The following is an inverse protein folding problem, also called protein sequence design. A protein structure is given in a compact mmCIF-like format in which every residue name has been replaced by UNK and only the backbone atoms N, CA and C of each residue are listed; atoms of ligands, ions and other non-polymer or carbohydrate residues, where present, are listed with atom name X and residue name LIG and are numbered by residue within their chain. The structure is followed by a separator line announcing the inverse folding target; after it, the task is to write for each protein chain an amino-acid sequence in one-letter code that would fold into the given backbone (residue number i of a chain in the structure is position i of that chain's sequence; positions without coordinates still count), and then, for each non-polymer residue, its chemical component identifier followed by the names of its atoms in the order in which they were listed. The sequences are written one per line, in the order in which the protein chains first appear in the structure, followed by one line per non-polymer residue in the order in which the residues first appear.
data_IF_828359912032
#
_entry.id   IF_828359912032
#
_cell.length_a   1.000
_cell.length_b   1.000
_cell.length_c   1.000
_cell.angle_alpha   90.00
_cell.angle_beta   90.00
_cell.angle_gamma   90.00
#
_symmetry.space_group_name_H-M   'P 1'
#
loop_
_entity.id
_entity.type
_entity.pdbx_description
1 polymer ?
#
# COMPACT_ATOMS: atom_id res chain seq x y z
N UNK A 1 -2.23 0.08 -15.15
CA UNK A 1 -1.44 -0.75 -14.64
C UNK A 1 -1.19 -0.57 -12.95
N UNK A 2 -1.89 -1.98 -12.05
CA UNK A 2 -2.47 -1.84 -10.85
C UNK A 2 -1.05 -1.91 -9.80
N UNK A 3 -1.34 -1.52 -8.92
CA UNK A 3 0.04 -2.04 -7.78
C UNK A 3 0.59 -3.24 -7.72
N UNK A 4 -0.37 -4.72 -8.21
CA UNK A 4 0.14 -6.44 -8.35
C UNK A 4 1.02 -5.92 -9.61
N UNK A 5 0.60 -5.93 -10.63
CA UNK A 5 1.08 -6.32 -12.17
C UNK A 5 2.26 -5.19 -11.90
N UNK A 6 2.29 -3.81 -11.09
CA UNK A 6 3.60 -3.15 -11.43
C UNK A 6 4.90 -3.89 -10.20
N UNK A 7 4.35 -4.43 -9.02
CA UNK A 7 5.08 -5.34 -8.71
C UNK A 7 5.71 -6.68 -8.85
N UNK A 8 4.72 -6.97 -9.71
CA UNK A 8 5.42 -8.44 -10.80
C UNK A 8 6.69 -8.57 -11.52
N UNK A 9 6.30 -7.37 -12.70
CA UNK A 9 6.80 -7.02 -13.24
C UNK A 9 8.40 -6.20 -13.16
N UNK A 10 8.47 -5.38 -12.12
CA UNK A 10 9.29 -5.12 -11.55
C UNK A 10 10.24 -6.49 -10.30
N UNK A 11 9.82 -7.12 -9.71
CA UNK A 11 10.39 -8.40 -9.48
C UNK A 11 10.83 -9.18 -10.62
N UNK A 12 10.31 -9.78 -11.52
CA UNK A 12 10.76 -10.61 -12.50
C UNK A 12 12.27 -9.98 -13.26
N UNK A 13 11.83 -8.33 -13.86
CA UNK A 13 12.46 -7.24 -14.03
C UNK A 13 13.91 -7.91 -13.11
N UNK A 14 13.92 -8.07 -11.89
CA UNK A 14 15.18 -7.20 -10.62
C UNK A 14 15.87 -9.22 -10.44
N UNK A 15 15.09 -9.91 -10.55
CA UNK A 15 15.81 -11.93 -10.32
C UNK A 15 16.17 -12.05 -12.02
N UNK A 16 15.36 -11.55 -13.08
CA UNK A 16 16.18 -12.06 -14.07
C UNK A 16 14.62 -13.34 -14.77
N UNK A 17 14.44 -13.04 -15.95
CA UNK A 17 13.38 -14.12 -16.39
C UNK A 17 13.88 -15.47 -16.35
N UNK A 18 14.91 -16.40 -16.12
CA UNK A 18 15.55 -17.47 -16.12
C UNK A 18 14.87 -18.47 -14.37
N UNK A 19 14.39 -17.66 -13.62
CA UNK A 19 13.74 -17.75 -13.16
C UNK A 19 12.40 -18.67 -13.13
N UNK A 20 11.46 -17.92 -14.12
CA UNK A 20 10.60 -18.66 -14.63
C UNK A 20 10.46 -19.97 -15.04
N UNK A 21 12.09 -20.69 -15.62
CA UNK A 21 11.97 -21.80 -16.10
C UNK A 21 11.37 -22.59 -14.67
N UNK A 22 12.09 -22.76 -13.54
CA UNK A 22 11.75 -23.72 -12.21
C UNK A 22 10.36 -22.80 -11.43
N UNK A 23 10.41 -21.90 -11.07
CA UNK A 23 9.05 -21.36 -10.35
C UNK A 23 7.95 -20.83 -11.58
N UNK A 24 6.55 -20.73 -10.95
CA UNK A 24 5.39 -20.37 -11.11
C UNK A 24 5.03 -19.28 -10.27
N UNK A 25 5.61 -17.93 -10.36
CA UNK A 25 4.94 -16.56 -9.32
C UNK A 25 3.73 -16.64 -9.44
N UNK A 26 2.92 -16.26 -8.91
CA UNK A 26 1.16 -16.03 -9.32
C UNK A 26 0.92 -14.80 -8.46
N UNK A 27 0.62 -13.65 -8.83
CA UNK A 27 0.29 -12.70 -8.19
C UNK A 27 -1.12 -13.07 -8.16
N UNK A 28 -1.74 -13.24 -6.79
CA UNK A 28 -3.04 -12.96 -6.73
C UNK A 28 -4.10 -13.79 -7.11
N UNK A 29 -3.98 -13.99 -8.52
CA UNK A 29 -5.43 -14.64 -9.18
C UNK A 29 -4.94 -15.44 -10.30
N UNK A 30 -5.23 -17.04 -9.76
CA UNK A 30 -4.82 -18.32 -9.92
C UNK A 30 -5.42 -18.53 -10.98
N UNK A 31 -4.85 -18.64 -12.07
CA UNK A 31 -5.66 -18.58 -14.11
C UNK A 31 -5.44 -19.97 -14.43
N UNK A 32 -3.78 -20.32 -14.19
CA UNK A 32 -3.90 -22.28 -14.42
C UNK A 32 -2.55 -22.36 -13.35
N UNK A 33 -2.62 -23.88 -13.13
CA UNK A 33 -1.46 -24.28 -12.33
C UNK A 33 -0.06 -25.18 -13.09
N UNK A 34 1.16 -24.91 -13.25
CA UNK A 34 1.87 -25.80 -13.94
C UNK A 34 2.24 -26.94 -12.77
N UNK A 35 1.90 -27.98 -12.98
CA UNK A 35 2.68 -29.15 -11.91
C UNK A 35 4.31 -29.42 -12.80
N UNK A 36 4.64 -28.67 -13.59
CA UNK A 36 5.90 -29.20 -13.54
C UNK A 36 7.35 -27.97 -12.96
N UNK A 37 6.28 -26.69 -12.11
CA UNK A 37 6.83 -25.91 -11.32
C UNK A 37 6.85 -26.03 -10.33
N UNK A 38 7.62 -25.43 -9.82
CA UNK A 38 7.44 -24.97 -7.89
C UNK A 38 6.38 -24.03 -7.97
N UNK A 39 5.40 -23.82 -7.59
CA UNK A 39 4.19 -23.08 -7.42
C UNK A 39 4.21 -21.85 -5.75
N UNK A 40 4.50 -20.67 -6.36
CA UNK A 40 4.51 -19.44 -5.05
C UNK A 40 3.52 -18.59 -5.45
N UNK A 41 2.01 -18.87 -4.58
CA UNK A 41 1.00 -17.89 -4.36
C UNK A 41 2.21 -16.54 -4.16
N UNK A 42 2.20 -15.15 -4.50
CA UNK A 42 1.64 -14.07 -3.87
C UNK A 42 0.61 -13.13 -3.63
N UNK A 43 0.38 -13.04 -2.90
CA UNK A 43 -0.72 -12.43 -2.43
C UNK A 43 -1.07 -11.03 -2.56
N UNK A 44 -1.56 -10.32 -3.19
CA UNK A 44 -1.58 -8.93 -2.52
C UNK A 44 -3.36 -8.46 -2.28
N UNK A 45 -4.43 -9.24 -3.16
CA UNK A 45 -5.62 -9.13 -2.10
C UNK A 45 -6.22 -9.50 -0.74
N UNK A 46 -7.13 -8.93 -0.22
CA UNK A 46 -7.77 -9.30 0.70
C UNK A 46 -8.25 -11.00 0.87
N UNK A 47 -8.40 -11.49 1.62
CA UNK A 47 -8.82 -12.85 2.16
C UNK A 47 -9.91 -13.23 1.46
N UNK A 48 -11.23 -12.13 1.70
CA UNK A 48 -12.51 -12.01 1.40
C UNK A 48 -12.65 -11.85 0.03
N UNK A 49 -11.97 -11.12 -0.60
CA UNK A 49 -11.77 -11.35 -2.12
C UNK A 49 -12.35 -12.28 -2.82
N UNK A 50 -13.52 -12.76 -3.92
CA UNK A 50 -13.41 -14.07 -4.57
C UNK A 50 -12.76 -14.53 -5.48
N UNK A 51 -11.20 -13.71 -5.60
CA UNK A 51 -10.36 -14.52 -6.07
C UNK A 51 -9.55 -15.02 -4.88
N UNK A 52 -9.24 -14.99 -4.05
CA UNK A 52 -8.91 -15.62 -2.76
C UNK A 52 -9.47 -17.43 -2.67
N UNK A 53 -11.13 -16.96 -3.19
CA UNK A 53 -11.76 -18.56 -2.74
C UNK A 53 -11.05 -19.68 -3.13
N UNK A 54 -10.04 -19.85 -4.15
CA UNK A 54 -9.00 -21.13 -4.51
C UNK A 54 -8.70 -21.23 -3.44
N UNK A 55 -8.45 -20.56 -2.26
CA UNK A 55 -7.64 -21.31 -0.84
C UNK A 55 -8.35 -22.11 0.00
N UNK A 56 -9.77 -22.36 -0.50
CA UNK A 56 -11.14 -22.97 0.24
C UNK A 56 -10.31 -24.26 0.11
N UNK A 57 -11.31 -24.89 1.52
CA UNK A 57 -11.06 -26.47 1.65
C UNK A 57 -9.84 -27.14 1.24
N UNK A 58 -8.72 -26.21 1.62
CA UNK A 58 -7.43 -27.17 1.95
C UNK A 58 -6.61 -27.15 0.27
N UNK A 59 -7.58 -25.85 -0.72
CA UNK A 59 -6.82 -25.67 -2.01
C UNK A 59 -5.43 -24.80 -1.82
N UNK A 60 -5.06 -24.42 -0.53
CA UNK A 60 -3.82 -23.73 -0.41
C UNK A 60 -2.49 -24.78 -0.47
N UNK A 61 -2.80 -25.97 -0.34
CA UNK A 61 -1.98 -27.46 -0.91
C UNK A 61 -1.16 -27.19 -2.16
N UNK A 62 -2.55 -26.56 -3.17
CA UNK A 62 -1.53 -26.71 -4.49
C UNK A 62 -0.61 -25.31 -4.45
N UNK A 63 -0.28 -24.99 -3.46
CA UNK A 63 1.19 -23.72 -3.56
C UNK A 63 2.26 -24.78 -2.52
N UNK A 64 3.70 -24.80 -3.31
CA UNK A 64 4.57 -24.78 -2.00
C UNK A 64 5.32 -23.81 -1.39
N UNK A 65 4.68 -22.41 -1.64
CA UNK A 65 4.71 -21.94 -0.75
C UNK A 65 4.03 -20.17 -1.32
N UNK A 66 3.00 -19.85 -0.08
CA UNK A 66 2.39 -18.36 0.11
C UNK A 66 3.12 -17.26 0.30
N UNK A 67 3.05 -16.45 -0.24
CA UNK A 67 3.74 -15.00 0.35
C UNK A 67 2.91 -14.07 0.38
N UNK A 68 2.87 -13.44 1.50
CA UNK A 68 1.76 -12.22 1.86
C UNK A 68 2.82 -10.59 1.82
N UNK A 69 2.05 -9.23 1.88
CA UNK A 69 2.82 -8.50 1.69
C UNK A 69 3.10 -7.79 2.52
N UNK A 70 2.20 -8.35 3.85
CA UNK A 70 2.45 -7.89 5.59
C UNK A 70 1.86 -9.30 6.43
N UNK A 71 2.27 -8.55 7.70
CA UNK A 71 1.90 -9.68 8.53
C UNK A 71 0.59 -9.69 9.04
N UNK A 72 -0.46 -8.55 8.79
CA UNK A 72 -1.44 -8.07 8.84
C UNK A 72 -2.46 -9.02 8.18
N UNK A 73 -1.64 -9.11 6.45
CA UNK A 73 -2.42 -9.54 5.44
C UNK A 73 -2.24 -11.38 6.04
N UNK A 74 -1.06 -11.68 6.16
CA UNK A 74 -0.69 -13.02 6.52
C UNK A 74 -1.64 -13.80 7.87
N UNK A 75 -2.07 -12.84 8.61
CA UNK A 75 -2.57 -13.58 9.94
C UNK A 75 -4.07 -13.47 9.57
N UNK A 76 -4.78 -12.79 8.73
CA UNK A 76 -6.08 -12.53 8.21
C UNK A 76 -6.26 -14.03 7.19
N UNK A 77 -4.99 -13.80 6.14
CA UNK A 77 -5.24 -15.50 5.16
C UNK A 77 -5.36 -16.85 6.14
N UNK A 78 -4.25 -16.64 7.45
CA UNK A 78 -4.29 -18.06 8.24
C UNK A 78 -5.79 -17.84 8.83
N UNK A 79 -6.13 -17.04 9.67
CA UNK A 79 -7.70 -17.56 10.33
C UNK A 79 -8.63 -17.89 9.36
N UNK A 80 -8.75 -17.12 8.13
CA UNK A 80 -10.03 -17.63 7.39
C UNK A 80 -9.52 -18.88 6.51
N UNK A 81 -8.19 -19.45 6.06
CA UNK A 81 -8.46 -20.42 5.48
C UNK A 81 -7.36 -21.42 6.01
N UNK A 82 -7.01 -21.81 7.49
CA UNK A 82 -6.37 -22.75 7.95
C UNK A 82 -5.27 -22.95 7.62
N UNK A 83 -4.28 -22.28 6.74
CA UNK A 83 -3.40 -22.44 6.14
C UNK A 83 -2.19 -22.59 7.21
N UNK A 84 -1.43 -23.91 7.30
CA UNK A 84 -0.15 -24.04 8.12
C UNK A 84 0.77 -22.54 8.05
N UNK A 85 1.44 -22.58 9.14
CA UNK A 85 2.20 -21.18 9.22
C UNK A 85 3.67 -21.13 8.57
N UNK A 86 4.19 -22.96 8.30
CA UNK A 86 5.08 -22.97 7.50
C UNK A 86 5.19 -22.99 6.24
N UNK A 87 4.07 -23.04 5.63
CA UNK A 87 3.61 -22.89 4.08
C UNK A 87 3.15 -21.74 3.83
N UNK A 88 3.69 -20.56 4.72
CA UNK A 88 3.40 -19.08 4.46
C UNK A 88 4.80 -18.24 4.97
N UNK A 89 5.28 -17.15 4.41
CA UNK A 89 6.59 -15.73 4.92
C UNK A 89 5.59 -14.33 4.47
N UNK A 90 6.35 -13.74 4.85
CA UNK A 90 5.90 -12.12 4.31
C UNK A 90 6.99 -11.67 3.42
N UNK A 91 6.89 -10.75 2.25
CA UNK A 91 7.47 -10.50 1.79
C UNK A 91 6.75 -8.73 1.51
N UNK A 92 7.55 -7.89 2.11
CA UNK A 92 7.27 -6.62 2.35
C UNK A 92 6.89 -6.24 0.15
N UNK A 93 6.18 -4.74 0.07
CA UNK A 93 5.93 -4.61 -1.39
C UNK A 93 7.73 -3.48 -0.98
N UNK A 94 7.91 -3.22 -2.67
CA UNK A 94 9.19 -2.52 -2.46
C UNK A 94 8.60 -0.96 -3.77
N UNK A 95 9.52 -0.09 -3.56
CA UNK A 95 9.44 1.25 -4.18
C UNK A 95 11.20 1.46 -4.80
N UNK A 96 10.78 2.16 -5.91
CA UNK A 96 11.92 2.66 -6.22
C UNK A 96 12.38 4.23 -5.35
N UNK A 97 13.19 4.36 -4.51
CA UNK A 97 13.65 5.45 -3.49
C UNK A 97 13.52 6.91 -4.20
N UNK A 98 12.79 7.86 -4.31
CA UNK A 98 12.33 9.29 -4.62
C UNK A 98 13.71 10.21 -4.16
N UNK A 99 14.11 10.47 -5.13
CA UNK A 99 15.63 11.52 -4.52
C UNK A 99 15.09 12.64 -4.69
N UNK A 100 15.29 13.47 -3.51
CA UNK A 100 14.55 14.42 -2.91
C UNK A 100 15.39 14.73 -2.25
N UNK A 101 15.80 16.07 -2.17
CA UNK A 101 16.96 16.81 -0.99
C UNK A 101 15.98 17.23 -0.11
N UNK A 102 15.84 17.12 1.21
CA UNK A 102 14.62 17.50 2.19
C UNK A 102 15.26 19.18 2.74
N UNK A 103 16.54 19.24 3.06
CA UNK A 103 17.43 20.02 3.22
C UNK A 103 16.78 21.53 2.23
N UNK A 104 16.84 20.85 0.93
CA UNK A 104 16.22 21.92 0.31
C UNK A 104 14.81 22.61 0.40
N UNK A 105 13.61 21.27 0.44
CA UNK A 105 12.73 21.50 0.41
C UNK A 105 12.11 21.82 1.36
N UNK A 106 12.63 22.37 2.74
CA UNK A 106 11.95 22.84 3.70
C UNK A 106 12.45 24.06 4.08
N UNK A 107 13.96 24.27 3.23
CA UNK A 107 14.59 25.87 3.70
C UNK A 107 13.84 26.87 2.18
N UNK A 108 12.86 25.87 1.16
CA UNK A 108 12.65 26.76 0.04
C UNK A 108 11.14 27.25 0.46
N UNK A 109 10.86 28.32 0.15
CA UNK A 109 9.41 29.46 0.51
C UNK A 109 8.47 28.79 -0.53
N UNK A 110 7.88 28.61 -0.28
CA UNK A 110 6.12 28.17 -1.08
C UNK A 110 5.15 28.76 -0.75
N UNK A 111 4.57 29.14 -1.81
CA UNK A 111 2.87 29.92 -1.42
C UNK A 111 1.75 29.36 -1.00
N UNK A 112 2.08 28.30 -1.09
CA UNK A 112 1.68 27.33 -0.55
C UNK A 112 1.86 25.88 0.30
N UNK A 113 1.33 25.25 1.72
CA UNK A 113 1.64 23.69 1.75
C UNK A 113 0.75 23.20 0.74
N UNK A 114 1.66 21.72 0.40
CA UNK A 114 0.95 21.47 -0.76
C UNK A 114 0.65 19.97 -0.11
N UNK A 115 -0.56 19.44 -0.16
CA UNK A 115 -1.44 18.06 0.67
C UNK A 115 -1.80 17.45 -0.96
N UNK A 116 -1.23 16.13 -0.94
CA UNK A 116 -1.74 15.58 -1.84
C UNK A 116 -2.64 13.85 -1.65
N UNK A 117 -3.29 13.26 -2.34
CA UNK A 117 -3.91 12.24 -2.58
C UNK A 117 -3.91 11.62 -3.51
N UNK A 118 -3.16 10.23 -3.36
CA UNK A 118 -2.84 9.27 -4.78
C UNK A 118 -3.56 8.07 -4.49
N UNK A 119 -4.23 7.90 -4.09
CA UNK A 119 -4.77 6.39 -4.34
C UNK A 119 -6.02 6.13 -5.43
N UNK A 120 -6.76 5.46 -5.16
CA UNK A 120 -8.57 5.08 -5.34
C UNK A 120 -9.43 5.63 -4.75
N UNK A 121 -10.28 6.39 -5.67
CA UNK A 121 -11.29 7.19 -4.37
C UNK A 121 -11.77 6.24 -3.29
N UNK A 122 -12.43 5.18 -3.44
CA UNK A 122 -12.99 4.37 -2.30
C UNK A 122 -12.27 4.05 -1.25
N UNK A 123 -10.86 4.82 -1.32
CA UNK A 123 -10.30 4.55 0.10
C UNK A 123 -10.07 5.80 0.91
N UNK A 124 -11.11 6.75 1.10
CA UNK A 124 -11.13 8.00 1.71
C UNK A 124 -11.35 9.39 1.49
N UNK A 125 -11.51 9.28 -0.20
CA UNK A 125 -11.48 10.81 -1.08
C UNK A 125 -12.71 11.23 -0.18
N UNK A 126 -13.80 10.96 -0.33
CA UNK A 126 -15.17 11.01 0.23
C UNK A 126 -14.91 11.68 1.45
N UNK A 127 -14.01 11.10 2.82
CA UNK A 127 -13.20 12.21 3.86
C UNK A 127 -12.88 12.98 3.65
N UNK A 128 -12.24 13.19 2.84
CA UNK A 128 -11.00 14.31 2.60
C UNK A 128 -11.19 15.04 2.04
N UNK A 129 -12.08 15.31 1.12
CA UNK A 129 -12.75 16.34 -0.02
C UNK A 129 -13.28 17.45 1.19
N UNK A 130 -14.59 17.10 1.91
CA UNK A 130 -15.28 18.15 2.54
C UNK A 130 -14.23 18.63 3.98
N UNK A 131 -13.53 17.64 4.20
CA UNK A 131 -12.33 17.99 5.16
C UNK A 131 -11.93 19.14 4.69
N UNK A 132 -10.95 19.06 3.63
CA UNK A 132 -10.10 20.32 3.23
C UNK A 132 -11.10 21.53 2.38
N UNK A 133 -12.09 21.16 2.06
CA UNK A 133 -13.08 22.47 1.90
C UNK A 133 -13.30 23.21 3.18
N UNK A 134 -13.30 22.61 4.42
CA UNK A 134 -13.51 23.40 5.65
C UNK A 134 -12.35 23.93 6.21
N UNK A 135 -11.22 23.23 5.72
CA UNK A 135 -9.80 23.92 6.52
C UNK A 135 -9.57 25.14 5.37
N UNK A 136 -10.23 25.12 3.74
CA UNK A 136 -10.18 26.30 3.20
C UNK A 136 -10.66 27.79 3.87
N UNK A 137 -11.88 27.27 5.15
CA UNK A 137 -12.45 28.28 5.36
C UNK A 137 -11.67 29.18 6.15
N UNK A 138 -10.46 28.62 6.84
CA UNK A 138 -9.50 29.34 7.90
C UNK A 138 -7.86 29.47 7.29
N UNK A 139 -8.15 28.34 6.31
CA UNK A 139 -6.52 28.61 5.89
C UNK A 139 -6.56 28.71 4.12
N UNK A 140 -6.25 30.23 3.35
CA UNK A 140 -5.80 30.57 2.37
C UNK A 140 -4.56 30.13 1.74
N UNK A 141 -3.29 29.49 2.18
CA UNK A 141 -1.89 28.74 1.65
C UNK A 141 -1.91 27.51 1.65
N UNK A 142 -3.45 26.88 1.42
CA UNK A 142 -3.10 25.64 1.45
C UNK A 142 -3.74 25.24 -0.19
N UNK A 143 -3.06 24.19 -0.96
CA UNK A 143 -3.56 23.59 -1.64
C UNK A 143 -3.58 21.58 -1.65
N UNK A 144 -4.50 21.17 -2.67
CA UNK A 144 -4.92 19.49 -2.82
C UNK A 144 -4.72 18.93 -3.87
N UNK A 145 -3.64 18.31 -4.04
CA UNK A 145 -3.76 17.32 -5.37
C UNK A 145 -4.39 16.60 -5.06
N UNK A 146 -4.58 16.14 -6.30
CA UNK A 146 -5.64 14.58 -6.12
C UNK A 146 -5.80 13.95 -7.59
N UNK A 147 -4.53 12.62 -7.43
CA UNK A 147 -4.96 11.58 -8.21
C UNK A 147 -5.37 10.25 -8.30
N UNK A 148 -6.34 10.43 -9.19
CA UNK A 148 -7.58 9.51 -8.39
C UNK A 148 -8.18 8.74 -9.47
N UNK A 149 -8.36 7.88 -9.44
CA UNK A 149 -9.21 6.76 -10.81
C UNK A 149 -8.67 5.67 -10.91
N UNK A 150 -9.94 5.00 -10.95
CA UNK A 150 -9.57 3.41 -11.10
C UNK A 150 -9.22 2.85 -12.56
N UNK A 151 -9.20 3.87 -13.44
CA UNK A 151 -8.09 3.65 -14.74
C UNK A 151 -7.39 2.59 -14.68
N UNK A 152 -6.51 3.40 -13.27
CA UNK A 152 -5.13 2.47 -12.95
C UNK A 152 -5.18 0.77 -12.85
N UNK A 153 -6.57 0.09 -13.04
CA UNK A 153 -7.16 -1.41 -13.05
C UNK A 153 -7.76 -1.23 -14.35
N UNK A 154 -7.90 -0.51 -15.10
CA UNK A 154 -8.86 -0.45 -16.62
C UNK A 154 -10.38 -0.33 -16.42
N UNK A 155 -10.68 -0.28 -14.83
CA UNK A 155 -11.85 -0.18 -14.51
C UNK A 155 -12.57 1.35 -14.96
N UNK A 156 -12.52 1.96 -15.62
CA UNK A 156 -13.48 3.43 -15.71
C UNK A 156 -14.94 3.65 -15.31
N UNK A 157 -15.73 2.73 -15.97
CA UNK A 157 -16.82 2.56 -15.74
C UNK A 157 -16.99 2.60 -13.73
N UNK A 158 -16.13 2.33 -12.83
CA UNK A 158 -15.76 2.85 -11.49
C UNK A 158 -15.72 3.99 -11.01
N UNK A 159 -15.25 4.75 -11.92
CA UNK A 159 -14.98 6.63 -11.41
C UNK A 159 -16.81 6.94 -11.38
N UNK A 160 -17.92 6.62 -12.07
CA UNK A 160 -19.00 7.01 -12.45
C UNK A 160 -19.76 7.67 -11.26
N UNK A 161 -19.40 6.47 -10.39
CA UNK A 161 -20.05 6.88 -8.93
C UNK A 161 -19.65 7.56 -8.37
N UNK A 162 -17.80 8.24 -8.30
CA UNK A 162 -17.35 9.30 -7.79
C UNK A 162 -17.33 11.18 -8.72
N UNK A 163 -18.06 10.85 -9.37
CA UNK A 163 -18.48 11.70 -10.77
C UNK A 163 -18.20 13.03 -9.70
N UNK A 164 -19.92 13.29 -9.27
CA UNK A 164 -19.59 13.98 -7.91
C UNK A 164 -18.75 14.46 -7.47
N UNK A 165 -17.80 14.05 -6.78
CA UNK A 165 -16.45 14.22 -6.14
C UNK A 165 -15.49 15.12 -7.05
N UNK A 166 -15.72 14.51 -8.11
CA UNK A 166 -14.39 14.92 -9.00
C UNK A 166 -14.68 16.23 -9.63
N UNK A 167 -15.78 16.64 -10.00
CA UNK A 167 -16.43 17.96 -10.05
C UNK A 167 -16.32 18.94 -8.72
N UNK A 168 -16.61 18.35 -7.76
CA UNK A 168 -16.12 18.84 -6.60
C UNK A 168 -15.30 19.66 -6.54
N UNK A 169 -13.76 18.70 -7.10
CA UNK A 169 -12.84 19.37 -6.65
C UNK A 169 -12.30 19.61 -7.70
N UNK A 170 -12.26 19.72 -9.16
CA UNK A 170 -12.52 20.26 -10.10
C UNK A 170 -12.80 21.71 -10.23
N UNK A 171 -13.82 21.98 -9.69
CA UNK A 171 -14.48 23.45 -9.56
C UNK A 171 -14.52 24.12 -7.84
N UNK A 172 -13.14 23.40 -7.08
CA UNK A 172 -12.76 24.34 -6.21
C UNK A 172 -11.28 24.79 -6.25
N UNK A 173 -11.21 26.20 -6.08
CA UNK A 173 -9.39 26.99 -6.01
C UNK A 173 -8.45 26.13 -5.52
N UNK A 174 -8.70 26.00 -4.41
CA UNK A 174 -7.47 25.60 -3.71
C UNK A 174 -7.28 23.60 -3.68
N UNK A 175 -8.06 23.06 -4.93
CA UNK A 175 -8.08 21.75 -5.35
C UNK A 175 -7.40 21.50 -6.59
N UNK A 176 -7.04 20.55 -7.01
CA UNK A 176 -6.66 19.91 -8.47
C UNK A 176 -6.87 18.67 -8.65
N UNK A 177 -7.73 18.53 -9.50
CA UNK A 177 -8.20 17.23 -10.20
C UNK A 177 -7.04 16.42 -10.87
N UNK A 178 -6.62 15.12 -10.81
CA UNK A 178 -5.93 15.01 -11.90
C UNK A 178 -5.66 13.35 -12.99
N UNK A 179 -6.81 12.81 -12.30
CA UNK A 179 -7.19 11.89 -12.56
C UNK A 179 -6.38 10.47 -12.08
N UNK A 180 -5.89 9.73 -13.80
CA UNK A 180 -5.51 9.04 -13.84
C UNK A 180 -4.07 9.33 -14.25
N UNK A 181 -2.76 9.28 -14.10
CA UNK A 181 -1.37 9.88 -14.53
C UNK A 181 -0.37 8.69 -14.01
N UNK A 182 0.13 8.43 -15.16
CA UNK A 182 1.25 7.13 -14.38
C UNK A 182 2.54 7.65 -13.10
N UNK A 183 2.34 6.41 -12.77
CA UNK A 183 3.69 6.64 -11.32
C UNK A 183 4.73 7.16 -11.13
N UNK A 184 5.26 7.29 -12.63
CA UNK A 184 6.68 8.12 -12.18
C UNK A 184 6.41 9.48 -13.02
N UNK A 185 4.80 9.93 -12.87
CA UNK A 185 4.81 11.83 -13.29
C UNK A 185 4.13 11.90 -11.11
N UNK A 186 3.66 10.97 -10.92
CA UNK A 186 3.23 10.84 -9.18
C UNK A 186 4.57 11.41 -8.47
N UNK A 187 5.53 10.56 -8.84
CA UNK A 187 6.68 10.33 -8.15
C UNK A 187 6.88 11.87 -8.05
N UNK A 188 7.05 12.68 -9.43
CA UNK A 188 7.72 14.15 -9.56
C UNK A 188 6.68 14.76 -8.40
N UNK A 189 5.37 15.04 -8.77
CA UNK A 189 4.82 16.08 -7.91
C UNK A 189 4.80 15.45 -6.62
N UNK A 190 5.02 13.67 -5.91
CA UNK A 190 5.45 14.06 -4.48
C UNK A 190 6.54 14.94 -3.72
N UNK A 191 7.67 15.22 -4.82
CA UNK A 191 8.56 15.51 -4.69
C UNK A 191 9.14 17.02 -4.24
N UNK A 192 7.60 17.82 -4.56
CA UNK A 192 7.01 19.08 -4.04
C UNK A 192 5.94 19.05 -2.90
N UNK A 193 5.10 17.71 -2.66
CA UNK A 193 4.57 17.82 -1.86
C UNK A 193 4.86 18.04 -0.40
N UNK A 194 3.99 18.84 0.45
CA UNK A 194 4.18 18.07 2.01
C UNK A 194 3.87 17.31 2.84
N UNK A 195 2.34 17.28 2.50
CA UNK A 195 1.64 16.60 3.31
C UNK A 195 0.69 15.44 2.52
N UNK A 196 0.96 13.88 2.68
CA UNK A 196 0.28 12.40 2.24
C UNK A 196 -1.05 12.55 3.45
N UNK A 197 -2.46 13.26 2.45
CA UNK A 197 -3.23 13.46 3.74
C UNK A 197 -4.42 11.82 3.01
N UNK A 198 -4.44 10.95 3.91
CA UNK A 198 -4.80 9.49 4.07
C UNK A 198 -5.56 9.03 4.92
N UNK A 199 -7.04 10.07 4.98
CA UNK A 199 -8.16 9.40 5.49
C UNK A 199 -8.60 7.76 5.32
N UNK A 200 -7.60 7.41 5.45
CA UNK A 200 -8.12 5.66 4.92
C UNK A 200 -9.31 5.01 5.64
N UNK A 201 -10.04 4.09 4.43
CA UNK A 201 -11.62 3.51 4.91
C UNK A 201 -11.50 2.11 4.45
N UNK A 202 -10.31 1.52 3.51
CA UNK A 202 -9.92 0.63 2.94
C UNK A 202 -9.23 -0.25 3.84
N UNK A 203 -9.42 -1.58 3.98
CA UNK A 203 -8.26 -2.37 4.74
C UNK A 203 -7.05 -2.71 3.58
N UNK A 204 -6.34 -1.97 3.84
CA UNK A 204 -5.15 -2.05 3.17
C UNK A 204 -4.02 -3.64 3.56
N UNK A 205 -3.46 -3.90 2.04
CA UNK A 205 -2.34 -5.42 2.64
C UNK A 205 -1.04 -5.19 2.63
N UNK A 206 -1.13 -3.79 1.91
CA UNK A 206 0.15 -3.08 2.02
C UNK A 206 -0.25 -1.73 1.08
N UNK A 207 0.35 -0.62 1.79
CA UNK A 207 0.33 0.62 1.03
C UNK A 207 1.39 1.02 0.03
N UNK A 208 1.73 1.00 -1.35
CA UNK A 208 2.51 1.80 -1.81
C UNK A 208 2.69 3.30 -2.09
N UNK A 209 1.60 3.78 -2.02
CA UNK A 209 1.38 5.05 -1.83
C UNK A 209 1.73 5.57 -0.53
N UNK A 210 1.76 4.89 0.40
CA UNK A 210 2.12 5.16 1.80
C UNK A 210 3.58 5.36 1.78
N UNK A 211 4.29 4.54 1.38
CA UNK A 211 5.82 4.21 0.98
C UNK A 211 6.30 4.97 0.38
N UNK A 212 6.01 5.37 -1.27
CA UNK A 212 6.67 6.83 -2.16
C UNK A 212 6.33 8.12 -1.72
N UNK A 213 4.81 8.10 -0.63
CA UNK A 213 4.77 9.64 0.07
C UNK A 213 5.54 9.75 1.14
N UNK A 214 6.15 8.83 2.12
CA UNK A 214 7.00 8.61 2.93
C UNK A 214 9.18 8.86 2.45
N UNK A 215 9.06 8.21 1.63
CA UNK A 215 10.70 8.26 0.71
C UNK A 215 10.68 9.45 -0.02
N UNK A 216 9.49 10.44 0.11
CA UNK A 216 9.36 11.54 -0.76
C UNK A 216 9.89 12.53 0.29
N UNK A 217 9.43 11.92 1.78
CA UNK A 217 9.75 12.86 2.60
C UNK A 217 8.44 13.80 3.17
N UNK A 218 6.95 13.27 2.78
CA UNK A 218 6.16 14.23 2.73
C UNK A 218 5.59 13.81 4.13
N UNK A 219 4.94 14.68 5.01
CA UNK A 219 4.72 14.27 6.47
C UNK A 219 3.19 13.42 6.24
N UNK A 220 2.96 12.14 6.58
CA UNK A 220 1.89 11.65 6.27
C UNK A 220 0.93 11.17 7.22
N UNK A 221 -0.71 11.60 7.23
CA UNK A 221 -1.36 11.30 7.93
C UNK A 221 -2.25 10.19 7.27
N UNK A 222 -2.62 9.52 8.33
CA UNK A 222 -3.20 7.97 7.77
C UNK A 222 -3.95 7.88 9.33
N UNK A 223 -4.95 6.72 9.34
CA UNK A 223 -5.18 6.36 10.38
C UNK A 223 -4.42 4.68 10.52
N UNK A 224 -4.56 4.27 11.91
CA UNK A 224 -3.90 2.56 11.77
C UNK A 224 -4.45 1.29 11.60
N UNK A 225 -5.03 1.30 10.57
CA UNK A 225 -5.98 0.54 9.82
C UNK A 225 -5.01 -0.51 9.27
N UNK A 226 -5.79 -1.77 9.19
CA UNK A 226 -5.10 -2.52 8.73
C UNK A 226 -3.64 -2.87 8.17
N UNK A 227 -3.08 -3.01 7.39
CA UNK A 227 -1.87 -2.91 7.44
C UNK A 227 -0.91 -1.59 7.20
N UNK A 228 -1.65 -0.36 7.65
CA UNK A 228 -0.96 1.19 7.65
C UNK A 228 0.05 1.14 8.68
N UNK A 229 -0.55 0.51 9.68
CA UNK A 229 0.65 0.74 11.04
C UNK A 229 1.84 0.12 10.56
N UNK A 230 1.63 -1.44 10.43
CA UNK A 230 2.92 -2.15 9.68
C UNK A 230 3.96 -1.40 8.90
N UNK A 231 2.91 -0.88 7.68
CA UNK A 231 3.63 -0.35 6.73
C UNK A 231 4.57 1.24 6.82
N UNK A 232 3.94 1.82 8.14
CA UNK A 232 4.83 3.08 8.39
C UNK A 232 5.36 3.41 9.36
N UNK A 233 4.96 1.85 10.16
CA UNK A 233 6.12 2.12 11.43
C UNK A 233 5.72 2.78 12.68
N UNK A 234 6.80 3.50 13.21
CA UNK A 234 6.44 4.63 14.02
C UNK A 234 7.28 6.27 13.07
N UNK A 235 7.38 6.14 11.99
CA UNK A 235 7.57 7.35 11.44
C UNK A 235 6.47 8.29 10.95
N UNK A 236 5.62 8.18 11.04
CA UNK A 236 4.55 9.16 10.29
C UNK A 236 3.10 9.59 11.70
N UNK A 237 2.19 10.61 11.26
CA UNK A 237 1.22 11.33 11.76
C UNK A 237 0.44 9.89 11.91
N UNK A 238 0.38 8.87 12.34
CA UNK A 238 -0.73 8.19 12.70
C UNK A 238 -1.54 8.16 13.65
N UNK A 239 -3.09 8.22 13.28
CA UNK A 239 -3.61 7.87 14.58
C UNK A 239 -4.91 7.00 14.63
N UNK A 240 -5.40 6.81 15.63
CA UNK A 240 -6.57 5.81 15.91
C UNK A 240 -7.90 5.44 14.92
N UNK A 241 -7.94 4.26 13.90
CA UNK A 241 -8.98 4.05 12.93
C UNK A 241 -10.44 4.16 13.96
N UNK A 242 -11.46 4.99 13.56
CA UNK A 242 -11.88 5.30 13.54
C UNK A 242 -13.32 4.37 12.73
N UNK A 243 -14.26 3.85 13.08
CA UNK A 243 -15.32 3.40 12.20
C UNK A 243 -16.63 4.51 11.88
N UNK A 244 -16.93 5.29 13.11
CA UNK A 244 -18.02 6.03 12.46
C UNK A 244 -17.13 7.14 11.99
N UNK A 245 -17.81 7.65 9.99
CA UNK A 245 -17.41 8.46 9.45
C UNK A 245 -16.93 9.89 9.62
N UNK A 246 -18.45 10.12 10.73
CA UNK A 246 -18.08 11.88 11.07
C UNK A 246 -17.44 12.10 11.87
N UNK A 247 -17.04 11.15 12.83
CA UNK A 247 -16.10 10.64 14.20
C UNK A 247 -14.27 10.97 13.49
N UNK A 248 -14.13 10.00 12.38
CA UNK A 248 -13.34 9.94 11.69
C UNK A 248 -13.02 11.02 11.43
N UNK A 249 -13.74 12.05 10.52
CA UNK A 249 -13.65 13.09 9.77
C UNK A 249 -13.23 13.98 10.20
N UNK A 250 -13.93 14.27 11.11
CA UNK A 250 -13.74 15.28 12.41
C UNK A 250 -11.92 14.95 13.38
N UNK A 251 -11.65 13.50 13.38
CA UNK A 251 -10.29 13.69 13.97
C UNK A 251 -9.26 13.92 13.23
N UNK A 252 -9.39 13.51 11.60
CA UNK A 252 -8.78 13.73 10.74
C UNK A 252 -8.31 15.44 10.56
N UNK A 253 -9.17 16.12 10.37
CA UNK A 253 -9.39 17.50 10.15
C UNK A 253 -8.92 18.21 11.42
N UNK A 254 -8.80 17.54 12.36
CA UNK A 254 -7.56 17.94 13.76
C UNK A 254 -6.10 17.77 12.90
N UNK A 255 -6.11 16.22 12.55
CA UNK A 255 -4.85 15.99 12.54
C UNK A 255 -4.09 17.01 11.14
N UNK A 256 -4.98 17.13 10.34
CA UNK A 256 -5.05 18.03 9.01
C UNK A 256 -4.40 19.59 9.73
N UNK A 257 -5.07 20.03 10.61
CA UNK A 257 -5.10 21.57 11.22
C UNK A 257 -3.90 21.57 11.71
N UNK A 258 -2.96 20.18 12.31
CA UNK A 258 -1.96 20.53 13.55
C UNK A 258 -1.23 20.46 12.35
N UNK A 259 -1.10 19.77 11.55
CA UNK A 259 -0.05 19.05 10.41
C UNK A 259 0.57 20.50 9.70
N UNK A 260 -0.52 21.25 9.56
CA UNK A 260 -0.14 23.05 9.11
C UNK A 260 0.63 23.83 9.80
N UNK A 261 -0.09 23.94 11.17
CA UNK A 261 0.70 24.67 12.15
C UNK A 261 2.31 24.19 12.44
N UNK A 262 2.37 22.87 12.24
CA UNK A 262 3.73 21.99 12.39
C UNK A 262 4.58 22.23 11.08
N UNK A 263 4.49 22.57 10.05
CA UNK A 263 5.00 23.07 8.71
C UNK A 263 5.14 24.36 8.98
N UNK A 264 4.50 25.07 9.31
CA UNK A 264 4.58 26.65 9.57
C UNK A 264 5.77 26.80 10.67
N UNK A 265 5.84 25.91 11.73
CA UNK A 265 6.74 26.74 12.78
C UNK A 265 8.05 26.18 12.09
N UNK A 266 8.45 25.41 11.08
CA UNK A 266 9.63 24.84 10.32
C UNK A 266 10.46 23.84 11.32
N UNK A 267 9.53 23.88 12.49
CA UNK A 267 10.99 22.76 13.71
C UNK A 267 12.11 22.32 13.09
N UNK A 268 13.48 22.64 13.54
CA UNK A 268 14.34 20.87 13.14
C UNK A 268 14.02 20.04 13.88
N UNK A 269 13.10 19.54 14.80
CA UNK A 269 12.41 18.28 15.19
C UNK A 269 11.81 17.55 14.12
N UNK A 270 11.09 18.19 13.49
CA UNK A 270 10.05 17.67 12.04
C UNK A 270 10.99 17.43 11.23
N UNK A 271 12.13 18.39 10.32
CA UNK A 271 13.02 17.91 9.91
C UNK A 271 13.99 16.53 10.37
N UNK A 272 14.18 16.60 11.20
CA UNK A 272 14.71 15.35 11.34
C UNK A 272 14.30 14.19 11.33
N UNK A 273 12.73 14.25 12.02
CA UNK A 273 11.50 13.09 11.68
C UNK A 273 11.30 12.73 10.52
N UNK A 274 11.42 13.41 9.47
CA UNK A 274 11.14 13.53 8.07
C UNK A 274 12.55 12.62 7.59
N UNK A 275 13.17 13.03 7.79
CA UNK A 275 14.72 12.33 7.65
C UNK A 275 14.67 11.17 7.67
N UNK A 276 14.10 10.49 8.93
CA UNK A 276 14.63 9.64 9.59
C UNK A 276 13.19 9.08 8.79
N UNK A 277 12.35 9.33 8.52
CA UNK A 277 10.92 8.43 7.86
C UNK A 277 11.29 8.20 6.32
N UNK A 278 12.15 8.86 5.26
CA UNK A 278 12.89 8.98 4.39
C UNK A 278 13.73 7.95 4.48
N UNK A 279 14.81 7.98 5.08
CA UNK A 279 15.64 6.53 5.46
C UNK A 279 15.00 5.20 5.69
N UNK A 280 14.09 5.07 6.84
CA UNK A 280 13.75 4.13 6.85
C UNK A 280 12.93 3.67 5.48
N UNK A 281 11.69 4.78 4.58
CA UNK A 281 11.31 4.12 3.36
C UNK A 281 12.40 3.20 2.53
N UNK A 282 13.11 4.40 2.34
CA UNK A 282 14.43 4.17 0.89
C UNK A 282 15.34 2.83 1.26
N UNK A 283 15.82 2.60 2.81
CA UNK A 283 16.57 1.56 2.89
C UNK A 283 15.59 0.24 3.11
N UNK A 284 14.45 0.48 3.92
CA UNK A 284 13.44 -0.91 3.84
C UNK A 284 12.57 -1.67 3.12
N UNK A 285 12.23 -0.28 2.16
CA UNK A 285 11.30 -0.85 0.90
C UNK A 285 12.28 -0.53 -0.32
N UNK A 286 13.29 -0.73 -0.45
CA UNK A 286 14.01 -0.64 -1.26
C UNK A 286 13.78 -2.22 -2.48
N UNK A 287 13.89 -2.20 -3.76
CA UNK A 287 14.56 -3.63 -4.72
C UNK A 287 15.01 -4.18 -4.69
N UNK A 288 16.34 -3.81 -4.24
CA UNK A 288 18.11 -3.90 -3.86
C UNK A 288 17.45 -5.31 -2.69
N UNK A 289 17.06 -4.94 -1.61
CA UNK A 289 16.56 -5.87 -0.14
C UNK A 289 15.42 -6.42 -1.16
N UNK A 290 14.31 -6.52 -1.70
CA UNK A 290 13.56 -7.04 -1.97
C UNK A 290 13.74 -8.36 -2.63
N UNK A 291 14.88 -7.53 -3.55
CA UNK A 291 15.53 -8.81 -4.86
C UNK A 291 15.88 -10.47 -3.88
N UNK A 292 17.02 -9.46 -3.29
CA UNK A 292 17.85 -10.26 -2.25
C UNK A 292 17.26 -11.52 -1.23
N UNK A 293 16.06 -11.25 -0.48
CA UNK A 293 14.98 -11.70 0.21
C UNK A 293 14.02 -13.02 -0.78
N UNK A 294 13.50 -12.40 -2.01
CA UNK A 294 13.02 -13.26 -3.00
C UNK A 294 13.91 -14.46 -3.74
N UNK A 295 15.08 -13.93 -3.46
CA UNK A 295 16.43 -14.68 -3.93
C UNK A 295 16.40 -16.14 -2.89
N UNK A 296 17.03 -15.60 -1.95
CA UNK A 296 16.89 -16.61 -1.00
C UNK A 296 15.80 -17.51 -0.48
N UNK A 297 15.09 -16.67 -1.02
CA UNK A 297 13.26 -17.90 -0.14
C UNK A 297 13.25 -18.88 -2.10
N UNK A 298 13.24 -18.25 -3.20
CA UNK A 298 13.22 -19.22 -4.10
C UNK A 298 14.68 -20.26 -4.16
N UNK A 299 15.63 -19.92 -3.68
CA UNK A 299 16.65 -20.92 -3.59
C UNK A 299 16.40 -22.40 -2.18
N UNK A 300 15.37 -21.73 -1.43
CA UNK A 300 15.39 -22.63 -0.45
C UNK A 300 14.17 -23.30 -0.49
N UNK A 301 13.52 -23.14 -1.64
CA UNK A 301 12.14 -24.29 -2.41
C UNK A 301 13.23 -25.17 -3.87
N UNK A 302 14.29 -24.77 -4.21
CA UNK A 302 14.58 -25.77 -5.46
C UNK A 302 14.90 -26.64 -5.33
N UNK A 303 14.61 -27.35 -3.94
CA UNK A 303 15.10 -28.86 -3.66
C UNK A 303 13.19 -29.33 -3.85
N UNK A 304 12.61 -28.76 -3.13
CA UNK A 304 10.96 -29.27 -3.20
C UNK A 304 10.63 -30.23 -4.68
N UNK A 305 10.16 -31.56 -4.75
CA UNK A 305 9.30 -32.01 -5.71
C UNK A 305 8.45 -30.96 -6.37
N UNK A 306 8.30 -31.49 -8.09
CA UNK A 306 7.25 -30.83 -8.62
C UNK A 306 5.86 -30.71 -8.57
N UNK A 307 5.72 -31.83 -8.71
CA UNK A 307 4.20 -32.29 -8.11
C UNK A 307 4.15 -32.17 -6.66
N UNK A 308 2.87 -32.02 -5.99
CA UNK A 308 3.09 -31.72 -4.64
C UNK A 308 2.00 -32.60 -4.73
N UNK A 309 3.11 -33.58 -3.72
CA UNK A 309 2.32 -34.72 -3.16
C UNK A 309 1.12 -34.31 -2.40
N UNK A 310 -0.08 -35.07 -2.96
CA UNK A 310 -1.18 -34.91 -2.15
C UNK A 310 -0.95 -35.55 -0.60
N UNK A 311 -1.12 -35.19 0.29
CA UNK A 311 -0.93 -35.66 1.90
C UNK A 311 -2.51 -36.33 1.80
N UNK A 312 -2.50 -37.58 1.78
CA UNK A 312 -3.83 -38.21 2.05
C UNK A 312 -4.11 -38.96 3.24
N UNK A 313 -3.41 -38.47 4.90
CA UNK A 313 -3.32 -38.92 5.75
C UNK A 313 -3.14 -37.36 7.01
N UNK A 314 -4.44 -36.50 6.29
CA UNK A 314 -4.91 -36.22 7.75
C UNK A 314 -5.64 -36.63 8.65
N UNK A 315 -4.53 -37.24 9.73
CA UNK A 315 -5.73 -37.76 10.96
C UNK A 315 -6.00 -36.07 11.38
N UNK A 316 -7.23 -36.30 11.48
CA UNK A 316 -8.06 -35.11 12.02
C UNK A 316 -8.43 -35.29 13.72
N UNK A 317 -7.25 -34.86 14.48
CA UNK A 317 -7.51 -35.18 15.19
C UNK A 317 -7.97 -33.74 16.11
N UNK A 318 -9.66 -34.75 16.66
CA UNK A 318 -10.96 -34.08 17.61
C UNK A 318 -10.24 -33.82 18.95
N UNK A 319 -10.14 -32.87 19.55
CA UNK A 319 -10.15 -32.37 21.48
C UNK A 319 -11.34 -32.27 21.49
N UNK A 320 -11.65 -33.25 22.25
CA UNK A 320 -13.00 -32.83 23.05
C UNK A 320 -12.85 -32.27 24.44
N UNK A 321 -13.49 -30.88 24.62
CA UNK A 321 -13.21 -30.24 25.78
C UNK A 321 -14.24 -30.52 26.54
N UNK A 322 -13.86 -31.81 27.99
CA UNK A 322 -14.85 -32.25 28.84
C UNK A 322 -15.45 -31.10 29.32
#
# INVERSE_FOLDING_TARGET
MGGTELMMEKLISELGEDVLKTFQIIPSRVRELDENKIRVLWCHDLPQDPESHHLKNGGWRNFHKIVFCSHWQQQRYLEEYGIPWDRTCVMKNAIDPIDVDLDKKFNTEKDSIRFVYHTTPHRGLALLVPVFDKLCEQYTNIHLDVFSSFKIYGWDKRDEQFQELFDQIENHENMTYHGFVPNQEIKEHLKNADVFAYPNIWPETSCISLMEAMSAGCLCIHPNYAALYETASNWTFMYNYIEDYNKHANFFYNMMEQSIHVLNEKSDSLKIKLKGQKSYADLYYNWEVRKNEWSDLLKSLEHLPRPIEKDTTEEIFTYKVG
#
